data_IF_035023294819
#
_entry.id   IF_035023294819
#
_cell.length_a   1.000
_cell.length_b   1.000
_cell.length_c   1.000
_cell.angle_alpha   90.00
_cell.angle_beta   90.00
_cell.angle_gamma   90.00
#
_symmetry.space_group_name_H-M   'P 1'
#
loop_
_entity.id
_entity.type
_entity.pdbx_description
1 polymer ?
#
# COMPACT_ATOMS: atom_id res chain seq x y z
N UNK A 1 -4.25 -17.99 -0.13
CA UNK A 1 -3.06 -17.00 -0.76
C UNK A 1 -2.85 -15.59 0.06
N UNK A 2 -2.36 -15.16 1.02
CA UNK A 2 -2.58 -13.79 1.43
C UNK A 2 -2.32 -12.94 0.85
N UNK A 3 -3.11 -12.04 -0.07
CA UNK A 3 -3.33 -10.63 -0.99
C UNK A 3 -2.72 -9.86 -0.36
N UNK A 4 -1.30 -9.25 -0.56
CA UNK A 4 -0.68 -7.97 -0.16
C UNK A 4 -1.26 -7.14 -0.33
N UNK A 5 -1.49 -5.53 0.55
CA UNK A 5 -2.17 -4.67 0.55
C UNK A 5 -1.25 -3.84 -0.31
N UNK A 6 -1.84 -2.84 -0.99
CA UNK A 6 -1.55 -1.48 -2.36
C UNK A 6 -1.56 -0.62 -1.71
N UNK A 7 -1.06 0.64 -1.71
CA UNK A 7 -1.39 2.06 -1.82
C UNK A 7 -1.23 2.72 -3.00
N UNK A 8 -2.04 3.37 -3.79
CA UNK A 8 -1.95 3.73 -5.24
C UNK A 8 -2.32 5.03 -4.64
N UNK A 9 -1.88 6.13 -5.25
CA UNK A 9 -1.56 7.58 -5.67
C UNK A 9 -2.70 7.45 -6.94
N UNK A 10 -4.02 8.50 -6.38
CA UNK A 10 -5.26 8.71 -7.19
C UNK A 10 -5.06 10.63 -7.21
N UNK A 11 -5.68 10.78 -8.23
CA UNK A 11 -5.64 12.02 -8.39
C UNK A 11 -6.81 12.86 -7.71
N UNK A 12 -7.69 11.84 -6.71
CA UNK A 12 -8.20 12.12 -5.66
C UNK A 12 -7.46 12.37 -3.94
N UNK A 13 -6.63 11.40 -4.28
CA UNK A 13 -5.68 11.06 -2.75
C UNK A 13 -5.17 9.84 -2.85
N UNK A 14 -5.14 9.31 -1.93
CA UNK A 14 -4.34 7.76 -1.84
C UNK A 14 -5.56 6.63 -1.37
N UNK A 15 -5.53 5.63 -2.48
CA UNK A 15 -6.43 4.46 -2.67
C UNK A 15 -5.66 3.17 -2.02
N UNK A 16 -5.68 2.41 -0.64
CA UNK A 16 -6.21 1.29 -0.08
C UNK A 16 -6.42 -0.02 -0.67
N UNK A 17 -6.22 -0.71 -1.47
CA UNK A 17 -7.10 -1.98 -2.23
C UNK A 17 -6.25 -3.20 -1.40
N UNK A 18 -6.36 -4.07 -1.77
CA UNK A 18 -5.66 -6.04 -1.95
C UNK A 18 -5.42 -6.30 -3.64
N UNK A 19 -4.16 -6.87 -3.18
CA UNK A 19 -3.33 -7.01 -4.61
C UNK A 19 -4.63 -8.13 -5.20
N UNK A 20 -5.21 -8.96 -4.73
CA UNK A 20 -6.40 -9.71 -5.03
C UNK A 20 -7.76 -9.16 -5.70
N UNK A 21 -8.09 -8.08 -4.95
CA UNK A 21 -8.69 -6.81 -4.57
C UNK A 21 -9.27 -5.84 -5.85
N UNK A 22 -10.21 -6.05 -6.89
CA UNK A 22 -10.37 -5.42 -8.30
C UNK A 22 -10.91 -3.41 -7.60
N UNK A 23 -11.30 -3.52 -6.20
CA UNK A 23 -11.96 -2.28 -5.38
C UNK A 23 -11.22 -1.66 -4.44
N UNK A 24 -11.36 -0.36 -4.42
CA UNK A 24 -10.92 0.06 -3.53
C UNK A 24 -11.54 -0.31 -2.22
N UNK A 25 -10.31 -0.43 -1.16
CA UNK A 25 -11.22 -0.65 0.45
C UNK A 25 -11.18 0.66 1.05
N UNK A 26 -10.65 1.48 0.73
CA UNK A 26 -10.38 2.77 1.45
C UNK A 26 -9.72 4.06 0.72
N UNK A 27 -10.14 4.96 0.95
CA UNK A 27 -9.93 5.97 0.67
C UNK A 27 -9.36 7.67 1.24
N UNK A 28 -8.17 7.52 1.17
CA UNK A 28 -7.54 8.91 2.35
C UNK A 28 -6.97 10.02 1.22
N UNK A 29 -7.13 11.17 1.90
CA UNK A 29 -6.63 12.76 1.19
C UNK A 29 -4.71 12.50 1.62
N UNK A 30 -4.56 11.80 2.78
CA UNK A 30 -3.44 12.23 3.72
C UNK A 30 -2.89 10.60 3.23
N UNK A 31 -1.49 10.99 2.59
CA UNK A 31 -0.68 10.09 2.69
C UNK A 31 0.05 9.13 3.83
N UNK A 32 0.47 9.74 5.07
CA UNK A 32 0.45 9.45 6.10
C UNK A 32 -0.57 8.47 6.69
N UNK A 33 -1.52 8.61 6.48
CA UNK A 33 -3.10 8.31 6.86
C UNK A 33 -3.16 6.70 6.40
N UNK A 34 -3.05 6.90 4.75
CA UNK A 34 -3.17 5.75 3.98
C UNK A 34 -2.00 4.69 4.36
N UNK A 35 -0.87 4.78 4.70
CA UNK A 35 0.52 4.57 5.14
C UNK A 35 0.51 3.63 6.71
N UNK A 36 -0.59 4.45 7.51
CA UNK A 36 -0.96 3.79 8.63
C UNK A 36 -1.86 3.13 8.84
N UNK A 37 -2.96 3.37 8.05
CA UNK A 37 -4.01 2.17 7.46
C UNK A 37 -3.07 1.09 6.83
N UNK A 38 -2.66 1.03 5.87
CA UNK A 38 -1.71 -0.12 5.22
C UNK A 38 -1.17 -0.85 6.18
N UNK A 39 -0.44 -0.32 6.92
CA UNK A 39 0.67 -0.95 7.68
C UNK A 39 0.12 -1.74 8.88
N UNK A 40 -0.74 -1.16 9.73
CA UNK A 40 -1.94 -1.76 10.44
C UNK A 40 -2.45 -2.88 9.86
N UNK A 41 -2.72 -2.82 8.91
CA UNK A 41 -3.33 -3.76 7.85
C UNK A 41 -2.52 -4.87 7.58
N UNK A 42 -1.80 -4.54 6.96
CA UNK A 42 -0.75 -5.51 6.13
C UNK A 42 -0.06 -6.21 7.83
N UNK A 43 0.14 -6.14 8.58
CA UNK A 43 0.57 -6.09 9.98
C UNK A 43 -0.45 -7.58 10.80
N UNK A 44 -1.67 -7.02 10.38
CA UNK A 44 -2.82 -7.82 11.06
C UNK A 44 -2.98 -9.15 10.57
N UNK A 45 -2.50 -9.10 9.08
CA UNK A 45 -2.84 -10.07 8.08
C UNK A 45 -1.55 -11.09 7.89
N UNK A 46 -0.51 -10.37 8.35
CA UNK A 46 0.96 -11.43 8.33
C UNK A 46 1.10 -11.08 6.53
N UNK A 47 1.05 -10.00 6.10
CA UNK A 47 1.30 -9.86 4.64
C UNK A 47 2.47 -8.43 4.43
N UNK A 48 2.80 -8.21 3.07
CA UNK A 48 3.62 -6.94 2.79
C UNK A 48 2.18 -5.92 2.42
N UNK A 49 2.64 -4.74 2.26
CA UNK A 49 2.13 -3.53 1.75
C UNK A 49 3.17 -2.92 0.90
N UNK A 50 2.43 -2.72 -0.11
CA UNK A 50 3.29 -2.29 -1.51
C UNK A 50 2.56 -0.84 -1.86
N UNK A 51 3.28 -0.13 -1.75
CA UNK A 51 3.13 1.55 -2.07
C UNK A 51 3.60 2.23 -3.80
N UNK A 52 2.44 2.41 -4.56
CA UNK A 52 2.48 2.77 -5.39
C UNK A 52 2.08 4.08 -5.78
N UNK A 53 3.60 4.70 -5.70
CA UNK A 53 3.05 6.44 -6.11
C UNK A 53 2.92 6.42 -7.21
N UNK A 54 2.31 7.50 -8.15
CA UNK A 54 2.39 7.61 -9.37
C UNK A 54 3.70 8.75 -10.10
N UNK A 55 5.01 8.24 -10.08
CA UNK A 55 5.85 8.70 -10.56
C UNK A 55 5.76 8.20 -11.77
N UNK A 56 5.36 9.51 -12.65
CA UNK A 56 5.71 9.23 -14.04
C UNK A 56 7.02 9.11 -14.07
N UNK A 57 7.43 8.07 -15.02
CA UNK A 57 8.84 8.16 -15.61
C UNK A 57 9.75 7.08 -14.59
N UNK A 58 9.97 5.71 -15.11
CA UNK A 58 11.16 5.43 -14.76
C UNK A 58 12.22 5.37 -13.80
N UNK A 59 12.08 3.84 -13.21
CA UNK A 59 13.31 3.70 -12.07
C UNK A 59 13.06 3.89 -10.96
N UNK A 60 12.68 3.57 -9.67
CA UNK A 60 13.25 1.97 -8.60
C UNK A 60 11.63 2.16 -7.44
N UNK A 61 11.42 0.85 -8.16
CA UNK A 61 11.15 -0.07 -7.15
C UNK A 61 12.00 -0.05 -5.94
N UNK A 62 11.96 0.85 -5.10
CA UNK A 62 12.72 0.61 -3.91
C UNK A 62 11.80 -0.29 -3.12
N UNK A 63 12.18 -1.72 -3.32
CA UNK A 63 11.77 -2.45 -2.53
C UNK A 63 12.01 -2.22 -0.70
N UNK A 64 11.43 -1.14 0.05
CA UNK A 64 11.52 -1.18 1.04
C UNK A 64 10.62 -2.84 2.00
N UNK A 65 11.30 -3.62 1.54
CA UNK A 65 11.23 -4.82 2.19
C UNK A 65 11.85 -4.74 3.74
N UNK A 66 10.69 -4.41 4.74
CA UNK A 66 11.38 -4.21 5.84
C UNK A 66 11.49 -5.14 6.73
N UNK A 67 11.76 -5.98 7.16
CA UNK A 67 11.70 -7.76 7.53
C UNK A 67 11.30 -7.40 8.98
N UNK A 68 10.30 -6.83 9.53
CA UNK A 68 9.56 -6.74 11.15
C UNK A 68 9.69 -8.29 11.76
N UNK A 69 11.25 -9.00 11.72
CA UNK A 69 11.28 -10.09 12.01
C UNK A 69 12.55 -10.05 13.18
N UNK A 70 12.39 -9.75 14.34
CA UNK A 70 13.13 -10.03 15.87
C UNK A 70 12.22 -9.65 16.76
#
# INVERSE_FOLDING_TARGET
>A
MAANFLIRQTPQGWELTVESARKGLVHCEDRDVAVNIGKAAAKRRGVGLIMQEDQDGSGSALDFAESLAA
#
